data_IF_873129667792
#
_entry.id   IF_873129667792
#
_cell.length_a   1.000
_cell.length_b   1.000
_cell.length_c   1.000
_cell.angle_alpha   90.00
_cell.angle_beta   90.00
_cell.angle_gamma   90.00
#
_symmetry.space_group_name_H-M   'P 1'
#
loop_
_entity.id
_entity.type
_entity.pdbx_description
1 polymer ?
#
# COMPACT_ATOMS: atom_id res chain seq x y z
N UNK A 1 0.90 46.08 -6.20
CA UNK A 1 1.51 45.08 -7.13
C UNK A 1 2.70 44.33 -6.23
N UNK A 2 3.15 43.53 -6.10
CA UNK A 2 4.14 42.83 -5.64
C UNK A 2 5.19 42.93 -7.35
N UNK A 3 6.26 43.56 -7.45
CA UNK A 3 6.75 42.69 -8.87
C UNK A 3 6.61 41.25 -8.35
N UNK A 4 7.05 40.49 -9.63
CA UNK A 4 7.31 39.26 -9.87
C UNK A 4 9.13 39.46 -8.85
N UNK A 5 8.97 38.05 -8.14
CA UNK A 5 10.41 38.03 -7.65
C UNK A 5 11.16 37.27 -8.62
N UNK A 6 11.60 37.58 -9.86
CA UNK A 6 12.44 36.76 -10.71
C UNK A 6 13.28 35.81 -10.20
N UNK A 7 14.23 35.81 -8.79
CA UNK A 7 15.21 34.91 -8.38
C UNK A 7 14.02 33.66 -7.77
N UNK A 8 12.80 33.57 -7.55
CA UNK A 8 12.41 32.70 -7.31
C UNK A 8 11.71 31.49 -8.18
N UNK A 9 12.18 30.40 -7.94
CA UNK A 9 12.05 28.95 -8.90
C UNK A 9 10.58 29.15 -8.76
N UNK A 10 10.18 28.72 -10.09
CA UNK A 10 8.50 28.17 -10.09
C UNK A 10 8.11 26.79 -10.98
N UNK A 11 9.60 26.37 -10.91
CA UNK A 11 9.69 24.70 -11.73
C UNK A 11 9.80 23.92 -10.94
N UNK A 12 8.76 22.86 -11.06
CA UNK A 12 9.06 21.54 -10.15
C UNK A 12 10.01 21.14 -10.44
N UNK A 13 10.71 19.98 -9.31
CA UNK A 13 11.79 18.78 -10.09
C UNK A 13 11.05 18.13 -11.04
N UNK A 14 12.01 17.19 -11.83
CA UNK A 14 10.99 16.26 -12.45
C UNK A 14 10.65 15.27 -11.76
N UNK A 15 8.86 14.51 -12.47
CA UNK A 15 8.64 13.22 -11.78
C UNK A 15 9.44 12.07 -11.11
N UNK A 16 9.11 11.49 -10.05
CA UNK A 16 10.12 10.40 -9.48
C UNK A 16 10.07 9.60 -10.69
N UNK A 17 10.64 8.49 -11.28
CA UNK A 17 10.48 7.06 -11.89
C UNK A 17 10.57 6.10 -11.46
N UNK A 18 10.48 4.91 -12.76
CA UNK A 18 10.84 3.70 -12.37
C UNK A 18 10.29 3.35 -10.85
N UNK A 19 8.68 3.20 -10.50
CA UNK A 19 8.24 2.48 -9.25
C UNK A 19 8.41 1.31 -8.76
N UNK A 20 8.38 1.50 -7.56
CA UNK A 20 8.37 -0.16 -7.19
C UNK A 20 7.64 -0.58 -5.81
N UNK A 21 6.96 -1.38 -5.63
CA UNK A 21 6.08 -2.01 -4.42
C UNK A 21 6.06 -3.17 -4.46
N UNK A 22 6.73 -3.34 -3.43
CA UNK A 22 6.94 -4.79 -2.75
C UNK A 22 6.44 -4.81 -1.53
N UNK A 23 5.70 -6.13 -1.01
CA UNK A 23 5.22 -7.16 0.11
C UNK A 23 6.25 -7.29 0.88
N UNK A 24 6.95 -7.34 1.58
CA UNK A 24 7.05 -8.17 2.57
C UNK A 24 6.96 -8.85 3.31
N UNK A 25 7.77 -9.97 4.01
CA UNK A 25 7.22 -11.38 4.79
C UNK A 25 6.81 -11.18 6.05
N UNK A 26 7.12 -10.07 6.33
CA UNK A 26 6.42 -9.21 7.48
C UNK A 26 5.35 -8.32 7.21
N UNK A 27 4.65 -8.30 6.53
CA UNK A 27 3.85 -7.51 5.88
C UNK A 27 3.89 -6.58 5.63
N UNK A 28 4.65 -5.59 5.72
CA UNK A 28 5.57 -3.93 5.25
C UNK A 28 5.08 -3.94 3.81
N UNK A 29 5.30 -2.96 3.13
CA UNK A 29 5.47 -2.62 2.39
C UNK A 29 6.77 -1.91 1.86
N UNK A 30 7.41 -2.71 1.09
CA UNK A 30 9.04 -1.46 1.21
C UNK A 30 8.48 -1.05 -0.60
N UNK A 31 8.63 0.38 -0.56
CA UNK A 31 8.47 1.41 -1.83
C UNK A 31 10.11 1.77 -2.21
N UNK A 32 9.86 2.01 -3.17
CA UNK A 32 11.06 2.80 -4.27
C UNK A 32 10.73 3.71 -5.13
N UNK A 33 11.74 4.60 -5.83
CA UNK A 33 11.61 5.56 -6.89
C UNK A 33 13.25 5.63 -7.38
N UNK A 34 13.07 6.09 -8.68
CA UNK A 34 14.32 6.77 -8.59
C UNK A 34 14.43 8.48 -8.38
N UNK A 35 15.72 9.20 -8.31
CA UNK A 35 16.04 10.57 -7.71
C UNK A 35 15.20 11.13 -8.79
N UNK A 36 14.98 12.26 -8.45
CA UNK A 36 14.33 13.44 -9.69
C UNK A 36 15.68 14.32 -9.43
N UNK A 37 15.34 15.25 -10.06
CA UNK A 37 16.48 16.29 -10.55
C UNK A 37 15.72 17.85 -10.95
N UNK A 38 16.44 18.50 -10.12
CA UNK A 38 15.35 19.69 -10.35
C UNK A 38 16.37 21.10 -11.06
N UNK A 39 16.05 21.52 -12.12
CA UNK A 39 16.36 22.91 -12.94
C UNK A 39 17.35 23.58 -12.33
N UNK A 40 17.28 24.29 -10.80
CA UNK A 40 18.09 25.30 -10.22
C UNK A 40 19.36 24.32 -9.97
N UNK A 41 18.87 22.90 -9.36
CA UNK A 41 19.80 22.23 -8.56
C UNK A 41 19.33 22.37 -7.28
N UNK A 42 19.90 21.51 -5.78
CA UNK A 42 19.57 21.63 -4.97
C UNK A 42 19.06 20.42 -4.36
N UNK A 43 18.75 21.19 -3.09
CA UNK A 43 18.00 19.27 -2.10
C UNK A 43 16.57 19.07 -3.15
N UNK A 44 16.23 18.31 -3.50
CA UNK A 44 14.99 17.66 -3.85
C UNK A 44 14.53 16.73 -2.35
N UNK A 45 13.13 16.72 -1.84
CA UNK A 45 12.78 15.78 -0.66
C UNK A 45 11.46 15.49 -1.56
N UNK A 46 11.15 14.27 -1.21
CA UNK A 46 9.88 13.46 -1.62
C UNK A 46 8.46 13.48 -0.48
N UNK A 47 7.52 13.78 -0.95
CA UNK A 47 6.42 13.68 -0.28
C UNK A 47 5.39 12.09 -0.54
N UNK A 48 5.01 11.40 0.52
CA UNK A 48 4.76 9.86 -0.31
C UNK A 48 3.19 10.41 0.43
N UNK A 49 2.04 9.56 -0.84
CA UNK A 49 0.43 9.85 -0.33
C UNK A 49 0.47 8.38 -0.19
N UNK A 50 -0.88 7.89 0.54
CA UNK A 50 -1.27 6.80 0.91
C UNK A 50 -3.14 6.98 0.77
N UNK A 51 -3.51 6.23 0.37
CA UNK A 51 -5.47 6.28 -0.66
C UNK A 51 -5.84 4.89 0.13
N UNK A 52 -6.98 5.10 -0.11
CA UNK A 52 -8.00 3.52 -0.47
C UNK A 52 -8.65 3.81 -1.62
N UNK A 53 -8.52 4.77 -2.55
CA UNK A 53 -8.89 4.66 -3.97
C UNK A 53 -7.77 5.66 -4.76
N UNK A 54 -8.13 5.03 -5.74
CA UNK A 54 -7.19 5.52 -6.88
C UNK A 54 -8.29 6.00 -8.00
N UNK A 55 -7.38 6.89 -8.73
CA UNK A 55 -6.54 7.34 -8.36
C UNK A 55 -5.60 8.19 -6.74
N UNK A 56 -4.56 8.78 -6.52
CA UNK A 56 -4.61 8.96 -4.98
C UNK A 56 -4.64 10.68 -5.27
N UNK A 57 -5.62 11.01 -4.42
CA UNK A 57 -5.90 12.49 -4.38
C UNK A 57 -4.38 13.22 -3.61
N UNK A 58 -3.59 13.57 -4.24
CA UNK A 58 -2.31 14.43 -3.12
C UNK A 58 -3.12 15.92 -2.70
N UNK A 59 -3.55 16.20 -2.84
CA UNK A 59 -4.62 17.54 -2.82
C UNK A 59 -5.41 17.62 -1.35
N UNK A 60 -5.92 16.13 -0.95
CA UNK A 60 -5.84 15.41 0.35
C UNK A 60 -5.15 15.48 1.05
N UNK A 61 -4.90 16.37 2.44
CA UNK A 61 -4.23 16.48 3.47
C UNK A 61 -4.45 14.72 3.99
N UNK A 62 -5.76 14.34 4.01
CA UNK A 62 -5.76 12.70 4.55
C UNK A 62 -5.39 11.96 3.99
N UNK A 63 -4.75 11.83 2.72
CA UNK A 63 -3.66 10.71 2.14
C UNK A 63 -2.24 10.76 2.76
N UNK A 64 -1.66 12.33 3.37
CA UNK A 64 -0.52 12.07 3.36
C UNK A 64 0.54 11.28 3.92
N UNK A 65 0.82 10.81 3.68
CA UNK A 65 1.88 9.77 4.45
C UNK A 65 3.02 10.26 5.39
N UNK A 66 3.67 10.87 4.24
CA UNK A 66 5.26 11.14 4.97
C UNK A 66 5.72 12.45 3.93
N UNK A 67 6.32 12.95 4.13
CA UNK A 67 6.96 14.69 4.02
C UNK A 67 8.27 14.73 4.37
N UNK A 68 8.95 15.58 3.80
CA UNK A 68 10.72 16.03 3.37
C UNK A 68 11.60 14.42 3.40
N UNK A 69 10.95 13.70 2.95
CA UNK A 69 11.99 12.19 2.91
C UNK A 69 12.92 12.95 1.68
N UNK A 70 13.96 12.82 1.85
CA UNK A 70 15.54 12.80 1.95
C UNK A 70 16.70 11.36 0.47
N UNK A 71 15.76 10.64 1.02
CA UNK A 71 16.08 9.24 0.25
C UNK A 71 14.75 8.81 -0.36
N UNK A 72 14.85 7.37 -1.21
CA UNK A 72 14.39 7.14 -2.49
C UNK A 72 13.26 5.77 -1.99
N UNK A 73 13.22 5.44 -0.82
CA UNK A 73 12.63 4.42 -0.35
C UNK A 73 12.07 4.35 0.87
N UNK A 74 10.90 3.59 1.14
CA UNK A 74 10.20 3.87 2.47
C UNK A 74 9.67 2.76 2.80
N UNK A 75 9.25 2.21 4.44
CA UNK A 75 9.11 1.11 4.58
C UNK A 75 7.60 1.40 5.08
N UNK A 76 6.62 1.01 5.01
CA UNK A 76 4.45 1.43 5.32
C UNK A 76 4.81 0.13 5.97
N UNK A 77 4.39 0.43 7.15
CA UNK A 77 3.88 -0.64 8.40
C UNK A 77 2.50 -0.29 8.42
N UNK A 78 1.64 -1.15 8.00
CA UNK A 78 0.05 -1.36 8.51
C UNK A 78 -0.26 -1.29 9.39
N UNK A 79 -1.08 0.25 10.03
CA UNK A 79 -1.65 0.26 11.46
C UNK A 79 -2.38 -0.67 11.86
N UNK A 80 -3.18 -0.91 10.99
CA UNK A 80 -4.32 -1.70 11.43
C UNK A 80 -5.36 -2.48 9.88
N UNK A 81 -5.68 -3.95 10.21
CA UNK A 81 -6.36 -4.72 8.79
C UNK A 81 -7.31 -3.32 8.36
N UNK A 82 -8.32 -2.88 8.98
CA UNK A 82 -9.00 -1.90 8.85
C UNK A 82 -8.76 -0.98 7.96
N UNK A 83 -7.11 -0.12 7.86
CA UNK A 83 -7.17 1.21 7.79
C UNK A 83 -6.18 0.61 6.74
N UNK A 84 -5.83 -0.43 6.43
CA UNK A 84 -4.36 -0.98 5.12
C UNK A 84 -4.89 0.36 3.87
N UNK A 85 -4.07 1.20 3.82
CA UNK A 85 -3.82 1.97 2.31
C UNK A 85 -3.43 0.99 1.13
N UNK A 86 -3.99 0.80 -0.14
CA UNK A 86 -4.16 0.11 -0.98
C UNK A 86 -2.97 1.05 -2.46
N UNK A 87 -3.29 2.15 -2.12
CA UNK A 87 -3.13 2.83 -3.49
C UNK A 87 -2.20 3.91 -2.86
N UNK A 88 -0.39 4.41 -3.56
CA UNK A 88 0.18 4.86 -3.38
C UNK A 88 0.92 6.11 -4.29
N UNK A 89 1.39 7.12 -3.59
CA UNK A 89 1.51 7.91 -4.51
C UNK A 89 3.02 8.75 -4.08
N UNK A 90 3.73 9.41 -5.08
CA UNK A 90 5.05 10.20 -4.53
C UNK A 90 5.26 11.12 -5.17
N UNK A 91 5.66 12.30 -4.75
CA UNK A 91 5.97 13.39 -5.73
C UNK A 91 7.48 14.13 -4.89
N UNK A 92 7.75 14.60 -5.77
CA UNK A 92 9.49 15.16 -5.35
C UNK A 92 8.61 16.75 -5.43
N UNK A 93 9.77 17.34 -4.31
CA UNK A 93 9.30 18.95 -4.28
C UNK A 93 10.95 19.62 -3.88
N UNK A 94 10.89 20.74 -4.05
CA UNK A 94 12.15 21.57 -4.16
C UNK A 94 12.06 22.25 -3.05
N UNK A 95 13.32 23.29 -2.83
CA UNK A 95 13.01 24.18 -1.29
C UNK A 95 12.06 25.42 -1.58
N UNK A 96 11.77 25.76 -2.97
CA UNK A 96 10.43 26.65 -2.84
C UNK A 96 9.16 26.25 -2.60
N UNK A 97 9.29 24.34 -2.69
CA UNK A 97 7.45 24.38 -2.32
C UNK A 97 7.20 24.01 -3.50
N UNK A 98 7.55 23.91 -4.95
CA UNK A 98 6.88 23.47 -6.15
C UNK A 98 7.34 21.69 -5.99
N UNK A 99 5.88 21.56 -6.56
CA UNK A 99 5.79 19.87 -6.09
C UNK A 99 5.55 19.37 -7.38
N UNK A 100 6.01 18.19 -8.10
CA UNK A 100 6.17 17.63 -9.27
C UNK A 100 4.50 16.48 -9.47
N UNK A 101 4.32 16.53 -10.43
CA UNK A 101 3.12 15.33 -10.78
C UNK A 101 3.59 14.48 -9.71
N UNK A 102 2.20 13.52 -9.56
CA UNK A 102 2.04 12.26 -8.71
C UNK A 102 3.19 11.38 -9.85
N UNK A 103 3.62 10.66 -8.74
CA UNK A 103 4.01 9.03 -9.26
C UNK A 103 3.44 7.86 -9.19
N UNK A 104 2.47 7.50 -9.57
CA UNK A 104 1.52 6.22 -8.74
C UNK A 104 2.90 5.07 -8.96
N UNK A 105 3.25 4.76 -7.32
CA UNK A 105 3.62 3.59 -7.33
C UNK A 105 2.46 2.23 -7.01
N UNK A 106 2.40 1.10 -8.02
CA UNK A 106 1.89 0.18 -8.58
C UNK A 106 1.01 -0.25 -7.22
N UNK A 107 -0.35 -0.46 -7.98
CA UNK A 107 -1.34 -1.07 -6.31
C UNK A 107 -0.89 -2.43 -6.13
N UNK A 108 -0.84 -2.36 -5.21
CA UNK A 108 -0.69 -4.06 -4.36
C UNK A 108 -2.03 -4.88 -5.13
N UNK A 109 -2.24 -5.79 -5.96
CA UNK A 109 -3.19 -6.34 -6.34
C UNK A 109 -3.70 -7.20 -4.95
N UNK A 110 -5.69 -6.72 -5.05
CA UNK A 110 -6.29 -6.93 -3.94
C UNK A 110 -5.68 -8.47 -3.67
N UNK A 111 -5.29 -9.31 -4.16
CA UNK A 111 -4.42 -10.86 -4.43
C UNK A 111 -3.27 -10.74 -3.59
N UNK A 112 -2.60 -9.86 -3.14
CA UNK A 112 -1.39 -9.32 -2.54
C UNK A 112 -1.63 -9.08 -1.00
N UNK A 113 -2.42 -8.47 -0.79
CA UNK A 113 -2.29 -8.12 0.50
C UNK A 113 -2.58 -8.80 1.48
N UNK A 114 -1.46 -9.07 2.37
CA UNK A 114 -1.68 -9.72 3.46
C UNK A 114 -2.66 -9.22 4.76
N UNK A 115 -3.54 -10.29 4.91
CA UNK A 115 -4.49 -10.37 5.46
C UNK A 115 -3.64 -10.45 6.73
N UNK A 116 -3.94 -9.69 7.80
CA UNK A 116 -2.99 -9.00 8.81
C UNK A 116 -3.67 -10.27 10.24
N UNK A 117 -2.83 -10.73 10.85
CA UNK A 117 -3.19 -11.86 11.96
C UNK A 117 -3.04 -10.99 12.98
N UNK A 118 -3.72 -11.21 14.40
CA UNK A 118 -2.95 -10.34 15.69
C UNK A 118 -2.96 -12.20 16.52
N UNK A 119 -1.92 -12.85 16.22
CA UNK A 119 -1.05 -14.05 16.46
C UNK A 119 -2.45 -14.88 16.14
N UNK A 120 -3.16 -15.71 16.84
CA UNK A 120 -4.30 -16.43 16.80
C UNK A 120 -5.53 -16.02 15.56
N UNK A 121 -5.79 -14.91 15.88
CA UNK A 121 -7.25 -14.08 15.12
C UNK A 121 -6.81 -13.60 13.78
N UNK A 122 -7.42 -14.38 12.72
CA UNK A 122 -7.21 -13.99 11.69
C UNK A 122 -8.60 -13.52 11.07
N UNK A 123 -8.69 -11.39 10.26
CA UNK A 123 -9.26 -10.62 10.27
C UNK A 123 -9.53 -10.61 8.96
N UNK A 124 -10.83 -10.69 8.38
CA UNK A 124 -11.01 -10.45 6.94
C UNK A 124 -11.49 -9.61 6.49
N UNK A 125 -11.68 -8.63 5.10
CA UNK A 125 -12.29 -8.21 4.81
C UNK A 125 -13.92 -8.01 4.68
N UNK A 126 -14.51 -6.74 4.73
CA UNK A 126 -15.60 -6.78 4.45
C UNK A 126 -16.15 -7.25 3.29
N UNK A 127 -17.04 -8.27 2.84
CA UNK A 127 -17.53 -8.62 1.88
C UNK A 127 -19.24 -9.23 1.56
N UNK A 128 -19.70 -8.06 1.22
CA UNK A 128 -21.32 -8.34 0.97
C UNK A 128 -21.72 -9.85 0.64
N UNK A 129 -20.99 -10.43 0.03
CA UNK A 129 -21.30 -12.01 -0.69
C UNK A 129 -20.59 -13.12 -0.44
N UNK A 130 -19.75 -12.61 0.83
CA UNK A 130 -18.60 -13.81 0.99
C UNK A 130 -19.56 -14.46 1.82
N UNK A 131 -19.14 -15.87 1.47
CA UNK A 131 -19.78 -17.46 2.58
C UNK A 131 -18.67 -17.91 3.06
N UNK A 132 -17.71 -18.39 2.03
CA UNK A 132 -16.94 -19.45 2.74
C UNK A 132 -15.33 -18.84 2.65
N UNK A 133 -14.64 -19.49 3.54
CA UNK A 133 -13.23 -18.84 3.44
C UNK A 133 -12.31 -20.46 3.58
N UNK A 134 -11.86 -20.46 2.82
CA UNK A 134 -10.50 -21.55 2.56
C UNK A 134 -9.27 -21.50 2.70
N UNK A 135 -8.58 -22.07 3.19
CA UNK A 135 -7.13 -21.76 3.58
C UNK A 135 -6.56 -23.14 3.24
N UNK A 136 -5.38 -22.59 2.37
CA UNK A 136 -4.53 -23.27 1.40
C UNK A 136 -2.92 -23.28 1.99
N UNK A 137 -2.11 -24.61 2.13
CA UNK A 137 -0.71 -24.07 2.35
C UNK A 137 -0.01 -23.95 1.01
N UNK A 138 1.16 -23.33 1.34
CA UNK A 138 2.22 -22.45 0.26
C UNK A 138 2.04 -23.21 -0.80
N UNK A 139 1.98 -25.01 -0.92
CA UNK A 139 2.57 -26.06 -1.75
C UNK A 139 0.59 -26.33 -2.47
N UNK A 140 -0.54 -25.43 -2.02
CA UNK A 140 -1.59 -25.71 -2.69
C UNK A 140 -2.39 -26.63 -2.16
N UNK A 141 -2.33 -27.32 -0.81
CA UNK A 141 -2.97 -28.28 -0.06
C UNK A 141 -3.77 -27.24 0.80
N UNK A 142 -5.53 -27.55 0.57
CA UNK A 142 -6.49 -27.01 1.54
C UNK A 142 -6.28 -27.89 2.62
N UNK A 143 -6.12 -26.74 4.10
CA UNK A 143 -6.54 -27.31 5.35
C UNK A 143 -7.06 -26.93 6.30
N UNK A 144 -7.92 -25.96 5.66
CA UNK A 144 -8.88 -25.55 6.66
C UNK A 144 -10.18 -24.82 5.92
N UNK A 145 -11.45 -25.25 6.00
CA UNK A 145 -12.64 -24.54 5.39
C UNK A 145 -13.32 -23.69 6.10
N UNK A 146 -14.06 -22.41 6.99
CA UNK A 146 -14.17 -22.10 7.29
C UNK A 146 -15.84 -21.27 6.91
N UNK A 147 -16.76 -21.09 7.32
CA UNK A 147 -17.98 -20.69 7.23
C UNK A 147 -17.70 -19.00 7.70
N UNK A 148 -17.39 -17.98 6.29
CA UNK A 148 -17.16 -16.78 6.54
C UNK A 148 -17.84 -16.03 7.81
N UNK A 149 -16.97 -15.43 8.71
CA UNK A 149 -17.09 -14.48 9.48
C UNK A 149 -16.03 -13.41 9.72
N UNK A 150 -15.84 -12.15 10.01
CA UNK A 150 -15.18 -10.82 9.95
C UNK A 150 -13.94 -11.39 10.74
N UNK A 151 -13.96 -12.21 12.18
CA UNK A 151 -12.64 -12.39 12.55
C UNK A 151 -13.48 -13.92 12.52
N UNK A 152 -11.38 -14.84 12.81
CA UNK A 152 -11.97 -16.24 13.35
C UNK A 152 -10.62 -16.57 13.59
N UNK A 153 -10.80 -17.76 13.95
CA UNK A 153 -9.07 -18.66 15.08
C UNK A 153 -8.80 -19.10 14.03
N UNK A 154 -6.81 -19.38 13.80
CA UNK A 154 -6.48 -19.39 13.19
C UNK A 154 -5.29 -20.14 14.10
N UNK A 155 -5.51 -20.51 15.00
CA UNK A 155 -4.41 -21.00 16.04
C UNK A 155 -4.10 -22.12 15.74
N UNK A 156 -4.73 -23.18 15.44
CA UNK A 156 -4.83 -24.73 15.27
C UNK A 156 -3.80 -24.85 13.90
N UNK A 157 -3.50 -23.88 13.41
CA UNK A 157 -2.99 -23.49 12.18
C UNK A 157 -1.35 -23.80 12.19
N UNK A 158 -0.30 -24.40 12.06
CA UNK A 158 1.12 -24.12 11.77
C UNK A 158 1.37 -23.17 11.74
N UNK A 159 2.91 -22.92 11.95
CA UNK A 159 3.51 -21.75 11.77
C UNK A 159 3.86 -22.04 10.13
N UNK A 160 3.98 -20.95 8.78
CA UNK A 160 3.79 -21.18 7.77
C UNK A 160 3.39 -20.07 7.19
N UNK A 161 3.32 -20.29 5.73
CA UNK A 161 2.61 -19.15 4.56
C UNK A 161 1.42 -19.70 4.45
N UNK A 162 0.23 -19.17 4.17
CA UNK A 162 -1.21 -19.59 3.94
C UNK A 162 -1.69 -18.80 2.65
N UNK A 163 -2.21 -19.38 1.88
CA UNK A 163 -3.47 -18.55 0.89
C UNK A 163 -4.54 -18.47 1.64
N UNK A 164 -5.52 -17.41 1.54
CA UNK A 164 -7.10 -17.40 2.02
C UNK A 164 -7.44 -17.47 1.14
N UNK A 165 -8.47 -17.89 0.47
CA UNK A 165 -9.57 -18.14 -0.50
C UNK A 165 -10.94 -17.48 0.40
N UNK A 166 -11.63 -15.99 0.18
CA UNK A 166 -13.01 -15.69 0.13
C UNK A 166 -13.89 -16.42 -1.07
N UNK A 167 -14.87 -17.09 -1.00
CA UNK A 167 -16.10 -16.97 -1.53
C UNK A 167 -17.09 -16.95 -1.55
N UNK A 168 -18.14 -16.75 -2.89
CA UNK A 168 -19.42 -16.62 -2.15
C UNK A 168 -20.47 -17.41 -2.71
N UNK A 169 -21.57 -17.22 -2.32
CA UNK A 169 -23.02 -18.58 -2.39
C UNK A 169 -22.74 -18.95 -3.60
N UNK A 170 -21.86 -18.76 -4.89
CA UNK A 170 -22.43 -19.43 -6.29
C UNK A 170 -20.68 -20.14 -6.25
N UNK A 171 -19.94 -20.55 -5.02
CA UNK A 171 -18.16 -20.60 -5.17
C UNK A 171 -17.28 -19.99 -5.53
N UNK A 172 -17.77 -18.64 -6.26
CA UNK A 172 -16.66 -17.73 -7.03
C UNK A 172 -16.06 -17.62 -5.94
N UNK A 173 -14.68 -17.23 -6.29
CA UNK A 173 -13.98 -16.41 -4.87
C UNK A 173 -14.16 -14.88 -5.24
N UNK A 174 -14.17 -14.52 -4.43
CA UNK A 174 -14.64 -12.67 -4.42
C UNK A 174 -13.27 -12.34 -3.78
N UNK A 175 -12.10 -13.04 -3.18
CA UNK A 175 -11.08 -12.70 -2.50
C UNK A 175 -10.12 -13.52 -2.45
N UNK A 176 -8.93 -12.99 -2.46
CA UNK A 176 -7.67 -14.00 -2.39
C UNK A 176 -6.43 -13.05 -1.38
N UNK A 177 -6.03 -13.43 -0.39
CA UNK A 177 -4.86 -13.01 0.20
C UNK A 177 -4.03 -14.22 1.22
N UNK A 178 -2.60 -13.60 1.69
CA UNK A 178 -1.71 -14.36 1.92
C UNK A 178 -1.91 -13.98 3.86
N UNK A 179 -1.46 -14.61 4.27
CA UNK A 179 -0.84 -14.73 5.85
C UNK A 179 -0.13 -15.32 5.76
N UNK A 180 0.77 -14.64 6.84
CA UNK A 180 1.88 -15.31 8.28
C UNK A 180 1.71 -15.50 9.28
N UNK A 181 1.52 -17.35 9.56
CA UNK A 181 1.46 -17.56 10.93
C UNK A 181 2.54 -17.65 11.99
#
# INVERSE_FOLDING_TARGET
LIPPMTWMDSIPPSTPAMPSLQLLPDGKMHMSWQISTDNNGGLVTYHLYASDTYPVDITDAGNLLETYLTHTEYEYTPISPWRQKRYFAVTAADRFGNESAPLELNAISETDIPLLNDGDILTLPEIKEAKTVKIFTATGEEIKYFVYAPQMSIASLPGGFYTVYILNNAGAQTFVGTIVK
#
